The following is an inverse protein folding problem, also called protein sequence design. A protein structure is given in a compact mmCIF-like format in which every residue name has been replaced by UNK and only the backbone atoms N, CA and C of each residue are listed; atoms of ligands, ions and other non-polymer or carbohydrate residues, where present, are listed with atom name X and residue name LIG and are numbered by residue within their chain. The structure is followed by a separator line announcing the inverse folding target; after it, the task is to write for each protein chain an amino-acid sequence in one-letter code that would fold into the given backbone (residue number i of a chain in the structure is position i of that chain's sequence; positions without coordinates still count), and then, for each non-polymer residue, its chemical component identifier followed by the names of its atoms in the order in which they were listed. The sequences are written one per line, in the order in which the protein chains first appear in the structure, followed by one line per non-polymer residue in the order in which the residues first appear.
data_IF_162475646738
#
_entry.id   IF_162475646738
#
_cell.length_a   1.000
_cell.length_b   1.000
_cell.length_c   1.000
_cell.angle_alpha   90.00
_cell.angle_beta   90.00
_cell.angle_gamma   90.00
#
_symmetry.space_group_name_H-M   'P 1'
#
loop_
_entity.id
_entity.type
_entity.pdbx_description
1 polymer ?
#
# COMPACT_ATOMS: atom_id res chain seq x y z
N UNK A 1 -30.41 -21.05 13.86
CA UNK A 1 -29.58 -20.58 14.38
C UNK A 1 -28.21 -20.73 14.42
N UNK A 2 -27.35 -20.39 14.03
CA UNK A 2 -26.13 -21.22 13.86
C UNK A 2 -25.06 -20.44 14.07
N UNK A 3 -23.82 -20.11 15.03
CA UNK A 3 -23.48 -19.09 15.97
C UNK A 3 -22.16 -19.62 15.17
N UNK A 4 -21.93 -18.34 14.27
CA UNK A 4 -20.43 -18.11 13.44
C UNK A 4 -19.43 -17.85 14.43
N UNK A 5 -19.03 -18.66 15.10
CA UNK A 5 -17.64 -18.62 15.56
C UNK A 5 -16.67 -17.62 14.88
N UNK A 6 -16.17 -16.31 14.85
CA UNK A 6 -15.48 -15.81 13.62
C UNK A 6 -14.16 -15.99 14.74
N UNK A 7 -12.81 -16.78 13.75
CA UNK A 7 -11.91 -16.35 14.63
C UNK A 7 -11.34 -14.89 14.73
N UNK A 8 -11.41 -13.98 15.49
CA UNK A 8 -10.40 -12.76 16.35
C UNK A 8 -9.41 -13.05 15.78
N UNK A 9 -8.81 -12.58 14.73
CA UNK A 9 -6.99 -12.14 14.68
C UNK A 9 -6.93 -12.83 13.25
N UNK A 10 -6.14 -11.85 12.05
CA UNK A 10 -5.56 -12.17 11.23
C UNK A 10 -6.43 -11.69 9.78
N UNK A 11 -8.33 -11.68 9.33
CA UNK A 11 -8.35 -11.28 8.54
C UNK A 11 -8.59 -9.94 7.88
N UNK A 12 -8.43 -8.71 9.08
CA UNK A 12 -8.25 -7.77 8.63
C UNK A 12 -7.42 -7.30 7.90
N UNK A 13 -6.22 -7.54 8.80
CA UNK A 13 -4.79 -7.39 8.21
C UNK A 13 -4.76 -7.38 6.46
N UNK A 14 -5.30 -9.23 6.13
CA UNK A 14 -4.81 -9.26 5.05
C UNK A 14 -5.88 -8.50 3.80
N UNK A 15 -6.95 -8.24 3.90
CA UNK A 15 -7.75 -7.09 3.68
C UNK A 15 -7.27 -5.84 2.95
N UNK A 16 -6.82 -5.14 4.32
CA UNK A 16 -5.79 -3.84 3.91
C UNK A 16 -4.74 -3.89 2.74
N UNK A 17 -3.88 -5.74 3.46
CA UNK A 17 -3.21 -5.57 2.16
C UNK A 17 -3.62 -5.40 0.78
N UNK A 18 -5.03 -6.28 0.71
CA UNK A 18 -5.26 -6.64 -0.68
C UNK A 18 -5.68 -5.01 -1.71
N UNK A 19 -6.21 -3.86 -0.52
CA UNK A 19 -6.31 -2.86 -1.15
C UNK A 19 -4.90 -2.23 -1.64
N UNK A 20 -4.06 -2.30 -0.86
CA UNK A 20 -3.21 -1.43 -0.92
C UNK A 20 -2.03 -1.78 -2.66
N UNK A 21 -2.04 -3.39 -1.95
CA UNK A 21 -1.99 -3.99 -3.89
C UNK A 21 -2.28 -3.45 -4.99
N UNK A 22 -3.26 -3.16 -4.96
CA UNK A 22 -4.41 -2.60 -5.79
C UNK A 22 -4.46 -1.37 -6.56
N UNK A 23 -4.18 0.05 -4.94
CA UNK A 23 -3.66 1.25 -5.46
C UNK A 23 -2.53 1.19 -6.17
N UNK A 24 -0.87 0.35 -5.45
CA UNK A 24 0.18 0.74 -5.85
C UNK A 24 -0.07 0.14 -7.60
N UNK A 25 -0.57 -0.87 -7.91
CA UNK A 25 -0.74 -1.41 -9.33
C UNK A 25 -1.21 -0.23 -10.16
N UNK A 26 -2.39 0.59 -9.54
CA UNK A 26 -2.45 1.96 -10.70
C UNK A 26 -1.60 2.80 -10.88
N UNK A 27 -0.75 3.34 -9.54
CA UNK A 27 0.11 3.96 -9.55
C UNK A 27 1.32 3.99 -10.21
N UNK A 28 1.64 2.33 -10.48
CA UNK A 28 2.71 1.90 -11.30
C UNK A 28 2.08 2.07 -12.92
N UNK A 29 0.89 1.93 -13.23
CA UNK A 29 0.33 2.25 -14.29
C UNK A 29 0.56 3.52 -14.51
N UNK A 30 -0.02 4.08 -13.74
CA UNK A 30 -0.26 5.95 -13.94
C UNK A 30 1.73 6.68 -14.37
N UNK A 31 2.51 5.57 -13.34
CA UNK A 31 3.85 6.02 -13.64
C UNK A 31 4.49 5.77 -14.79
N UNK A 32 4.13 4.55 -15.57
CA UNK A 32 4.45 4.12 -16.71
C UNK A 32 3.83 4.88 -18.09
N UNK A 33 2.64 5.25 -17.97
CA UNK A 33 2.36 5.75 -18.55
C UNK A 33 2.89 7.23 -19.79
N UNK A 34 3.01 7.02 -21.11
CA UNK A 34 3.72 7.88 -21.67
C UNK A 34 3.12 9.41 -21.75
N UNK A 35 2.05 9.56 -21.30
CA UNK A 35 0.90 10.23 -21.18
C UNK A 35 0.74 11.20 -20.33
N UNK A 36 1.81 10.81 -18.89
CA UNK A 36 1.39 10.95 -17.69
C UNK A 36 2.88 12.03 -17.44
N UNK A 37 2.82 13.21 -18.06
CA UNK A 37 4.06 14.08 -17.94
C UNK A 37 4.19 14.55 -16.23
N UNK A 38 3.12 14.87 -15.49
CA UNK A 38 3.15 15.13 -14.28
C UNK A 38 3.67 14.38 -12.96
N UNK A 39 3.12 13.18 -12.83
CA UNK A 39 3.65 12.33 -11.60
C UNK A 39 5.34 11.77 -11.50
N UNK A 40 6.03 11.93 -10.88
CA UNK A 40 6.87 11.98 -10.60
C UNK A 40 7.46 10.60 -9.20
N UNK A 41 6.34 10.12 -8.81
CA UNK A 41 6.34 9.15 -7.47
C UNK A 41 4.88 8.80 -6.80
N UNK A 42 5.14 8.18 -5.67
CA UNK A 42 4.16 8.23 -4.87
C UNK A 42 4.90 8.66 -3.34
N UNK A 43 4.38 9.05 -2.61
CA UNK A 43 4.82 9.25 -1.14
C UNK A 43 4.01 8.71 -0.11
N UNK A 44 4.10 7.76 0.98
CA UNK A 44 3.35 7.44 2.11
C UNK A 44 4.05 7.99 3.29
N UNK A 45 2.49 8.37 3.86
CA UNK A 45 3.25 9.73 5.23
C UNK A 45 2.28 8.23 6.26
N UNK A 46 3.19 8.31 7.20
CA UNK A 46 2.05 7.18 8.05
C UNK A 46 2.22 7.98 9.78
N UNK A 47 1.55 8.02 10.72
CA UNK A 47 1.75 7.96 11.98
C UNK A 47 2.39 6.83 13.21
N UNK A 48 2.77 5.59 12.14
CA UNK A 48 3.50 4.49 12.25
C UNK A 48 4.63 3.98 11.75
N UNK A 49 6.05 4.42 12.55
CA UNK A 49 7.33 3.69 12.17
C UNK A 49 7.37 2.59 11.38
N UNK A 50 6.97 1.51 11.99
CA UNK A 50 7.23 0.31 11.60
C UNK A 50 6.52 0.20 9.97
N UNK A 51 5.25 1.50 9.77
CA UNK A 51 4.58 1.33 8.60
C UNK A 51 5.28 1.57 6.90
N UNK A 52 6.32 2.62 7.97
CA UNK A 52 6.91 2.99 6.80
C UNK A 52 7.81 2.04 6.17
N UNK A 53 8.81 1.08 6.67
CA UNK A 53 9.03 -0.04 6.08
C UNK A 53 8.40 -1.13 5.06
N UNK A 54 6.95 -1.34 5.97
CA UNK A 54 6.33 -1.96 4.98
C UNK A 54 6.12 -1.20 3.47
N UNK A 55 5.83 0.01 3.92
CA UNK A 55 5.28 1.01 2.46
C UNK A 55 6.50 0.70 1.46
N UNK A 56 7.82 0.89 2.18
CA UNK A 56 8.83 0.74 1.12
C UNK A 56 9.10 -0.34 0.54
N UNK A 57 8.92 -1.43 1.11
CA UNK A 57 9.07 -2.88 0.66
C UNK A 57 8.08 -3.13 -0.59
N UNK A 58 6.60 -2.74 -0.10
CA UNK A 58 5.29 -2.61 -1.24
C UNK A 58 5.56 -1.88 -2.21
N UNK A 59 6.00 -0.61 -2.61
CA UNK A 59 6.35 0.27 -3.71
C UNK A 59 7.23 -0.76 -4.60
N UNK A 60 8.64 -1.00 -3.69
CA UNK A 60 9.59 -1.93 -4.35
C UNK A 60 9.23 -3.08 -5.05
N UNK A 61 8.47 -3.75 -4.49
CA UNK A 61 7.93 -5.41 -4.80
C UNK A 61 6.90 -5.03 -6.27
N UNK A 62 6.12 -3.83 -6.35
CA UNK A 62 5.39 -3.36 -7.20
C UNK A 62 5.72 -2.02 -8.36
N UNK A 63 7.05 -2.35 -8.53
CA UNK A 63 7.77 -1.16 -9.02
C UNK A 63 6.94 0.40 -9.08
N UNK A 64 6.76 0.58 -8.22
CA UNK A 64 5.94 1.87 -7.68
C UNK A 64 7.30 2.89 -7.15
N UNK A 65 8.24 3.83 -7.94
CA UNK A 65 9.10 4.74 -7.79
C UNK A 65 8.63 5.62 -6.44
N UNK A 66 8.85 6.07 -5.60
CA UNK A 66 8.00 6.24 -4.34
C UNK A 66 9.20 6.46 -2.88
N UNK A 67 8.86 6.90 -2.16
CA UNK A 67 9.10 7.13 -0.50
C UNK A 67 8.25 6.81 0.45
N UNK A 68 8.33 6.74 1.55
CA UNK A 68 7.82 6.57 3.20
C UNK A 68 8.52 7.47 4.05
N UNK A 69 7.98 8.33 4.59
CA UNK A 69 8.32 8.90 6.17
C UNK A 69 7.24 8.96 6.86
N UNK A 70 7.80 8.49 8.17
CA UNK A 70 6.73 8.93 9.69
C UNK A 70 6.95 10.39 10.10
N UNK A 71 5.96 10.47 10.15
CA UNK A 71 5.36 11.97 10.79
C UNK A 71 4.03 11.83 12.21
N UNK A 72 4.65 11.91 13.29
CA UNK A 72 4.21 11.88 14.84
C UNK A 72 2.55 12.70 14.75
#
# INVERSE_FOLDING_TARGET
MCKVSRPLGTAGTAFLYDKDRRELRKYAAALQDLRNTEMRGVEAVTNNEEAVQYWRIMMAAYGVQGHARYVP
#
